data_IF_308744395826
#
_entry.id   IF_308744395826
#
_cell.length_a   1.000
_cell.length_b   1.000
_cell.length_c   1.000
_cell.angle_alpha   90.00
_cell.angle_beta   90.00
_cell.angle_gamma   90.00
#
_symmetry.space_group_name_H-M   'P 1'
#
loop_
_entity.id
_entity.type
_entity.pdbx_description
1 polymer ?
2 polymer ?
3 polymer ?
4 polymer ?
5 non-polymer ?
6 non-polymer ?
7 non-polymer ?
8 non-polymer ?
9 non-polymer ?
10 non-polymer ?
11 non-polymer ?
12 water ?
#
loop_
_entity_poly.entity_id
_entity_poly.type
_entity_poly.pdbx_seq_one_letter_code
_entity_poly.pdbx_strand_id
2 'polydeoxyribonucleotide' '(DC)(DG)(DG)(DC)(DC)(DT)(DA)(DC)(DG)' ?
3 'polydeoxyribonucleotide' '(DC)(DG)(DT)(DA)(8OG)' ?
4 'polydeoxyribonucleotide' '(DG)(DC)(DC)(DG)' ?
#
# COMPACT_ATOMS: atom_id res chain seq x y z
N UNK A 11 2.73 -21.61 -17.59
CA UNK A 11 1.95 -22.00 -16.40
C UNK A 11 1.72 -20.82 -15.46
N UNK A 12 2.68 -19.89 -15.46
CA UNK A 12 2.59 -18.69 -14.63
C UNK A 12 2.32 -17.49 -15.54
N UNK A 13 1.21 -16.78 -15.38
CA UNK A 13 0.97 -15.62 -16.25
C UNK A 13 1.82 -14.43 -15.85
N UNK A 14 1.96 -13.50 -16.80
CA UNK A 14 2.98 -12.47 -16.65
C UNK A 14 2.54 -11.31 -15.76
N UNK A 15 1.24 -11.06 -15.65
CA UNK A 15 0.74 -9.97 -14.81
C UNK A 15 0.24 -10.52 -13.47
N UNK A 16 0.48 -9.76 -12.40
CA UNK A 16 0.06 -10.24 -11.07
C UNK A 16 -1.44 -10.32 -10.92
N UNK A 17 -2.20 -9.56 -11.71
CA UNK A 17 -3.64 -9.57 -11.64
C UNK A 17 -4.24 -10.83 -12.24
N UNK A 18 -3.43 -11.65 -12.92
CA UNK A 18 -3.89 -12.88 -13.56
C UNK A 18 -3.72 -14.14 -12.72
N UNK A 19 -3.26 -14.00 -11.48
CA UNK A 19 -2.97 -15.16 -10.67
C UNK A 19 -3.23 -14.87 -9.21
N UNK A 20 -3.78 -15.82 -8.47
CA UNK A 20 -3.98 -15.58 -7.05
C UNK A 20 -2.65 -15.45 -6.34
N UNK A 21 -2.59 -14.51 -5.41
CA UNK A 21 -1.42 -14.33 -4.55
C UNK A 21 -1.87 -14.24 -3.10
N UNK A 22 -1.67 -15.29 -2.30
CA UNK A 22 -2.13 -15.29 -0.92
C UNK A 22 -1.20 -14.48 -0.04
N UNK A 23 -1.69 -14.16 1.16
CA UNK A 23 -0.91 -13.33 2.07
C UNK A 23 0.33 -14.06 2.58
N UNK A 24 0.19 -15.34 2.88
CA UNK A 24 1.32 -16.17 3.28
C UNK A 24 1.56 -17.24 2.24
N UNK A 25 2.82 -17.64 2.11
CA UNK A 25 3.22 -18.44 0.94
C UNK A 25 4.43 -19.30 1.29
N UNK A 26 5.11 -19.81 0.26
CA UNK A 26 6.09 -20.87 0.40
C UNK A 26 7.47 -20.41 0.01
N UNK A 27 7.67 -19.13 -0.22
CA UNK A 27 8.95 -18.60 -0.69
C UNK A 27 9.29 -17.31 0.01
N UNK A 28 8.98 -17.22 1.31
CA UNK A 28 9.06 -15.93 2.02
C UNK A 28 10.46 -15.34 1.99
N UNK A 29 11.48 -16.14 2.29
CA UNK A 29 12.83 -15.60 2.29
C UNK A 29 13.29 -15.11 0.94
N UNK A 30 12.99 -15.85 -0.11
CA UNK A 30 13.39 -15.42 -1.43
C UNK A 30 12.71 -14.10 -1.81
N UNK A 31 11.39 -14.03 -1.58
CA UNK A 31 10.67 -12.80 -1.92
C UNK A 31 11.17 -11.61 -1.12
N UNK A 32 11.50 -11.82 0.15
CA UNK A 32 11.97 -10.69 0.97
C UNK A 32 13.30 -10.14 0.42
N UNK A 33 14.17 -11.00 -0.05
CA UNK A 33 15.45 -10.54 -0.56
C UNK A 33 15.27 -9.75 -1.84
N UNK A 34 14.40 -10.22 -2.72
CA UNK A 34 14.15 -9.49 -3.95
C UNK A 34 13.50 -8.15 -3.66
N UNK A 35 12.67 -8.09 -2.62
CA UNK A 35 12.04 -6.84 -2.23
C UNK A 35 13.03 -5.84 -1.64
N UNK A 36 14.08 -6.29 -0.99
CA UNK A 36 15.14 -5.37 -0.57
C UNK A 36 15.76 -4.69 -1.78
N UNK A 37 16.06 -5.46 -2.84
CA UNK A 37 16.64 -4.84 -4.01
C UNK A 37 15.64 -3.92 -4.71
N UNK A 38 14.36 -4.26 -4.69
CA UNK A 38 13.36 -3.37 -5.27
C UNK A 38 13.35 -2.05 -4.52
N UNK A 39 13.29 -2.13 -3.20
CA UNK A 39 13.25 -0.94 -2.37
C UNK A 39 14.49 -0.07 -2.61
N UNK A 40 15.67 -0.68 -2.68
CA UNK A 40 16.88 0.07 -2.93
C UNK A 40 16.87 0.73 -4.30
N UNK A 41 16.30 0.05 -5.31
CA UNK A 41 16.16 0.69 -6.63
C UNK A 41 15.27 1.91 -6.55
N UNK A 42 14.21 1.86 -5.76
CA UNK A 42 13.37 3.05 -5.61
C UNK A 42 14.12 4.19 -4.97
N UNK A 43 14.96 3.90 -4.01
CA UNK A 43 15.69 4.97 -3.34
C UNK A 43 16.65 5.65 -4.29
N UNK A 44 17.10 4.96 -5.35
CA UNK A 44 17.94 5.57 -6.37
C UNK A 44 17.15 6.11 -7.55
N UNK A 45 15.85 6.10 -7.49
CA UNK A 45 15.04 6.62 -8.57
C UNK A 45 14.94 5.74 -9.80
N UNK A 46 15.23 4.44 -9.67
CA UNK A 46 15.10 3.50 -10.80
C UNK A 46 13.78 2.75 -10.65
N UNK A 47 12.72 3.36 -11.14
CA UNK A 47 11.40 2.76 -11.05
C UNK A 47 11.27 1.49 -11.87
N UNK A 48 11.98 1.41 -12.99
CA UNK A 48 11.89 0.19 -13.81
C UNK A 48 12.48 -1.02 -13.10
N UNK A 49 13.65 -0.85 -12.50
CA UNK A 49 14.27 -1.95 -11.75
C UNK A 49 13.47 -2.28 -10.49
N UNK A 50 12.88 -1.27 -9.84
CA UNK A 50 12.00 -1.55 -8.73
C UNK A 50 10.86 -2.45 -9.17
N UNK A 51 10.26 -2.13 -10.34
CA UNK A 51 9.11 -2.92 -10.78
C UNK A 51 9.51 -4.35 -11.09
N UNK A 52 10.62 -4.54 -11.80
CA UNK A 52 11.07 -5.90 -12.10
C UNK A 52 11.29 -6.70 -10.83
N UNK A 53 11.99 -6.14 -9.83
CA UNK A 53 12.27 -6.93 -8.63
C UNK A 53 10.99 -7.18 -7.85
N UNK A 54 10.09 -6.20 -7.82
CA UNK A 54 8.80 -6.42 -7.17
C UNK A 54 8.01 -7.52 -7.87
N UNK A 55 7.98 -7.49 -9.22
CA UNK A 55 7.24 -8.49 -9.96
C UNK A 55 7.84 -9.88 -9.76
N UNK A 56 9.17 -9.98 -9.78
CA UNK A 56 9.84 -11.27 -9.54
C UNK A 56 9.51 -11.80 -8.15
N UNK A 57 9.56 -10.92 -7.15
CA UNK A 57 9.18 -11.34 -5.80
C UNK A 57 7.75 -11.85 -5.78
N UNK A 58 6.86 -11.15 -6.49
CA UNK A 58 5.45 -11.54 -6.47
C UNK A 58 5.22 -12.89 -7.14
N UNK A 59 5.95 -13.19 -8.20
CA UNK A 59 5.84 -14.49 -8.84
C UNK A 59 6.12 -15.60 -7.83
N UNK A 60 7.14 -15.41 -7.00
CA UNK A 60 7.45 -16.43 -6.00
C UNK A 60 6.34 -16.55 -4.97
N UNK A 61 5.67 -15.45 -4.62
CA UNK A 61 4.57 -15.53 -3.68
C UNK A 61 3.42 -16.37 -4.24
N UNK A 62 3.28 -16.41 -5.56
CA UNK A 62 2.18 -17.09 -6.22
C UNK A 62 2.45 -18.57 -6.48
N UNK A 63 3.68 -19.05 -6.27
CA UNK A 63 3.99 -20.44 -6.50
C UNK A 63 3.36 -21.37 -5.47
N UNK A 64 3.09 -22.63 -5.83
CA UNK A 64 2.38 -23.54 -4.92
C UNK A 64 3.28 -24.24 -3.93
N UNK A 65 4.59 -24.09 -4.04
CA UNK A 65 5.51 -24.80 -3.16
C UNK A 65 6.86 -24.08 -3.20
N UNK A 66 7.79 -24.47 -2.32
CA UNK A 66 9.08 -23.76 -2.29
C UNK A 66 9.91 -24.01 -3.53
N UNK A 67 10.61 -22.96 -3.97
CA UNK A 67 11.73 -23.13 -4.90
C UNK A 67 12.92 -23.69 -4.13
N UNK A 68 13.40 -24.86 -4.60
CA UNK A 68 14.55 -25.53 -4.01
C UNK A 68 15.72 -25.65 -4.97
N UNK A 69 15.50 -25.46 -6.26
CA UNK A 69 16.57 -25.64 -7.23
C UNK A 69 16.40 -24.57 -8.30
N UNK A 70 17.54 -24.15 -8.84
CA UNK A 70 17.55 -23.05 -9.80
C UNK A 70 16.73 -23.37 -11.04
N UNK A 71 16.70 -24.64 -11.45
CA UNK A 71 15.87 -25.21 -12.51
C UNK A 71 14.44 -24.72 -12.45
N UNK A 72 13.95 -24.56 -11.22
CA UNK A 72 12.54 -24.25 -11.07
C UNK A 72 12.21 -22.83 -11.48
N UNK A 73 13.21 -21.99 -11.74
CA UNK A 73 12.90 -20.66 -12.22
C UNK A 73 12.76 -20.59 -13.73
N UNK A 74 13.12 -21.66 -14.43
CA UNK A 74 13.06 -21.65 -15.89
C UNK A 74 11.64 -21.41 -16.37
N UNK A 75 11.49 -20.44 -17.24
CA UNK A 75 10.17 -20.15 -17.75
C UNK A 75 9.32 -19.26 -16.85
N UNK A 76 9.79 -18.91 -15.63
CA UNK A 76 8.96 -18.01 -14.83
C UNK A 76 9.13 -16.58 -15.34
N UNK A 77 8.06 -15.84 -15.45
CA UNK A 77 8.19 -14.46 -15.91
C UNK A 77 8.91 -13.61 -14.87
N UNK A 78 9.67 -12.66 -15.37
CA UNK A 78 10.40 -11.63 -14.60
C UNK A 78 11.65 -12.16 -13.94
N UNK A 79 12.06 -13.39 -14.25
CA UNK A 79 13.32 -13.95 -13.77
C UNK A 79 14.32 -13.97 -14.92
N UNK A 80 15.26 -13.03 -14.88
CA UNK A 80 16.36 -12.99 -15.76
C UNK A 80 17.66 -13.23 -15.02
N UNK A 81 18.76 -12.76 -15.63
CA UNK A 81 20.06 -13.07 -15.07
C UNK A 81 20.18 -12.58 -13.64
N UNK A 82 19.73 -11.36 -13.37
CA UNK A 82 19.97 -10.74 -12.06
C UNK A 82 19.11 -11.38 -10.98
N UNK A 83 17.81 -11.45 -11.17
CA UNK A 83 16.95 -12.04 -10.15
C UNK A 83 17.25 -13.52 -9.96
N UNK A 84 17.65 -14.22 -11.04
CA UNK A 84 18.00 -15.63 -10.89
C UNK A 84 19.28 -15.78 -10.09
N UNK A 85 20.25 -14.88 -10.27
CA UNK A 85 21.47 -14.97 -9.49
C UNK A 85 21.20 -14.78 -8.02
N UNK A 86 20.30 -13.85 -7.68
CA UNK A 86 19.95 -13.63 -6.29
C UNK A 86 19.41 -14.91 -5.67
N UNK A 87 18.45 -15.54 -6.35
CA UNK A 87 17.87 -16.77 -5.85
C UNK A 87 18.93 -17.86 -5.76
N UNK A 88 19.79 -17.98 -6.80
CA UNK A 88 20.86 -18.97 -6.81
C UNK A 88 21.71 -18.85 -5.54
N UNK A 89 22.12 -17.62 -5.21
CA UNK A 89 23.00 -17.44 -4.06
C UNK A 89 22.28 -17.79 -2.76
N UNK A 90 21.00 -17.44 -2.64
CA UNK A 90 20.23 -17.79 -1.46
C UNK A 90 20.09 -19.31 -1.33
N UNK A 91 19.83 -20.01 -2.44
CA UNK A 91 19.72 -21.48 -2.40
C UNK A 91 21.03 -22.13 -2.00
N UNK A 92 22.14 -21.59 -2.51
CA UNK A 92 23.42 -22.27 -2.30
C UNK A 92 24.06 -21.91 -0.95
N UNK A 93 23.93 -20.66 -0.50
CA UNK A 93 24.64 -20.17 0.67
C UNK A 93 23.74 -19.62 1.76
N UNK A 94 22.46 -19.43 1.51
CA UNK A 94 21.56 -18.87 2.49
C UNK A 94 21.58 -17.36 2.61
N UNK A 95 22.40 -16.69 1.82
CA UNK A 95 22.50 -15.24 1.79
C UNK A 95 22.92 -14.86 0.38
N UNK A 96 22.55 -13.64 -0.01
CA UNK A 96 23.00 -13.04 -1.26
C UNK A 96 23.86 -11.83 -0.91
N UNK A 97 25.11 -11.84 -1.38
CA UNK A 97 26.05 -10.80 -1.02
C UNK A 97 25.54 -9.41 -1.40
N UNK A 98 24.96 -9.29 -2.58
CA UNK A 98 24.43 -7.97 -2.97
C UNK A 98 23.36 -7.51 -2.00
N UNK A 99 22.44 -8.41 -1.61
CA UNK A 99 21.37 -8.05 -0.68
C UNK A 99 21.96 -7.60 0.65
N UNK A 100 22.95 -8.33 1.14
CA UNK A 100 23.52 -8.00 2.45
C UNK A 100 24.29 -6.68 2.41
N UNK A 101 24.95 -6.40 1.30
CA UNK A 101 25.63 -5.12 1.13
C UNK A 101 24.63 -3.98 1.14
N UNK A 102 23.50 -4.15 0.47
CA UNK A 102 22.44 -3.14 0.54
C UNK A 102 22.00 -2.95 1.97
N UNK A 103 21.66 -4.04 2.65
CA UNK A 103 21.13 -3.95 4.00
C UNK A 103 22.01 -3.17 4.95
N UNK A 104 23.33 -3.37 4.88
CA UNK A 104 24.28 -2.74 5.79
C UNK A 104 24.82 -1.42 5.25
N UNK A 105 24.21 -0.89 4.19
CA UNK A 105 24.70 0.37 3.64
C UNK A 105 24.07 1.56 4.34
N UNK A 106 24.91 2.58 4.56
CA UNK A 106 24.44 3.80 5.19
C UNK A 106 23.35 4.47 4.33
N UNK A 107 23.51 4.42 3.01
CA UNK A 107 22.51 5.01 2.13
C UNK A 107 21.16 4.32 2.27
N UNK A 108 21.14 2.98 2.19
CA UNK A 108 19.88 2.27 2.29
C UNK A 108 19.23 2.53 3.66
N UNK A 109 20.02 2.43 4.73
CA UNK A 109 19.42 2.53 6.05
C UNK A 109 18.88 3.93 6.30
N UNK A 110 19.60 4.95 5.87
CA UNK A 110 19.12 6.31 6.10
C UNK A 110 17.93 6.64 5.20
N UNK A 111 17.97 6.25 3.93
CA UNK A 111 16.82 6.50 3.07
C UNK A 111 15.58 5.78 3.58
N UNK A 112 15.74 4.55 4.09
CA UNK A 112 14.61 3.83 4.64
C UNK A 112 14.05 4.57 5.85
N UNK A 113 14.93 5.02 6.75
CA UNK A 113 14.43 5.71 7.95
C UNK A 113 13.72 7.00 7.57
N UNK A 114 14.30 7.78 6.67
CA UNK A 114 13.71 9.09 6.39
C UNK A 114 12.41 8.94 5.61
N UNK A 115 12.38 8.03 4.63
CA UNK A 115 11.14 7.88 3.85
C UNK A 115 10.02 7.26 4.69
N UNK A 116 10.35 6.60 5.79
CA UNK A 116 9.28 6.12 6.64
C UNK A 116 8.52 7.23 7.33
N UNK A 117 9.09 8.44 7.40
CA UNK A 117 8.44 9.57 8.03
C UNK A 117 7.26 10.02 7.17
N UNK A 118 6.10 10.15 7.78
CA UNK A 118 4.95 10.73 7.09
C UNK A 118 5.28 12.17 6.70
N UNK A 119 5.21 12.47 5.39
CA UNK A 119 5.54 13.76 4.85
C UNK A 119 6.88 13.83 4.13
N UNK A 120 7.64 12.74 4.16
CA UNK A 120 8.94 12.64 3.53
C UNK A 120 8.90 11.56 2.49
N UNK A 121 9.22 11.92 1.23
CA UNK A 121 9.35 10.97 0.17
C UNK A 121 10.81 10.78 -0.23
N UNK A 122 11.04 10.00 -1.29
CA UNK A 122 12.40 9.73 -1.74
C UNK A 122 13.16 11.02 -2.05
N UNK A 123 12.53 11.95 -2.76
CA UNK A 123 13.23 13.17 -3.16
C UNK A 123 13.68 13.97 -1.94
N UNK A 124 12.80 14.14 -0.94
CA UNK A 124 13.22 14.87 0.25
C UNK A 124 14.30 14.12 1.01
N UNK A 125 14.09 12.81 1.21
CA UNK A 125 15.07 11.98 1.92
C UNK A 125 16.45 12.08 1.27
N UNK A 126 16.49 11.98 -0.06
CA UNK A 126 17.75 12.05 -0.79
C UNK A 126 18.42 13.39 -0.62
N UNK A 127 17.65 14.48 -0.63
CA UNK A 127 18.24 15.80 -0.44
C UNK A 127 18.84 15.94 0.95
N UNK A 128 18.13 15.44 1.97
CA UNK A 128 18.67 15.46 3.33
C UNK A 128 19.91 14.58 3.43
N UNK A 129 19.90 13.40 2.80
CA UNK A 129 21.07 12.55 2.78
C UNK A 129 22.26 13.27 2.17
N UNK A 130 22.05 13.94 1.02
CA UNK A 130 23.18 14.63 0.38
C UNK A 130 23.69 15.79 1.24
N UNK A 131 22.82 16.39 2.05
CA UNK A 131 23.23 17.42 3.00
C UNK A 131 23.97 16.88 4.20
N UNK A 132 24.04 15.56 4.35
CA UNK A 132 24.77 14.95 5.44
C UNK A 132 23.92 14.55 6.63
N UNK A 133 22.60 14.68 6.56
CA UNK A 133 21.76 14.30 7.68
C UNK A 133 21.58 12.79 7.66
N UNK A 134 21.55 12.19 8.86
CA UNK A 134 21.50 10.74 8.96
C UNK A 134 20.46 10.20 9.94
N UNK A 135 20.07 10.97 10.97
CA UNK A 135 19.19 10.45 12.03
C UNK A 135 17.98 11.34 12.22
N UNK A 136 16.97 10.79 12.89
CA UNK A 136 15.78 11.59 13.17
C UNK A 136 16.14 12.78 14.05
N UNK A 137 17.05 12.60 14.99
CA UNK A 137 17.46 13.72 15.83
C UNK A 137 18.21 14.78 15.03
N UNK A 138 18.94 14.40 13.98
CA UNK A 138 19.45 15.41 13.05
C UNK A 138 18.34 16.27 12.52
N UNK A 139 17.20 15.68 12.13
CA UNK A 139 16.09 16.44 11.55
C UNK A 139 15.42 17.31 12.61
N UNK A 140 15.30 16.78 13.83
CA UNK A 140 14.66 17.54 14.89
C UNK A 140 15.45 18.80 15.23
N UNK A 141 16.76 18.77 15.06
CA UNK A 141 17.58 19.93 15.42
C UNK A 141 17.49 21.05 14.40
N UNK A 142 16.81 20.84 13.29
CA UNK A 142 16.66 21.85 12.23
C UNK A 142 15.19 21.94 11.83
N UNK A 143 14.31 22.32 12.77
CA UNK A 143 12.87 22.25 12.49
C UNK A 143 12.38 23.25 11.47
N UNK A 144 13.16 24.29 11.18
CA UNK A 144 12.78 25.23 10.14
C UNK A 144 12.90 24.62 8.75
N UNK A 145 13.62 23.51 8.64
CA UNK A 145 13.66 22.77 7.39
C UNK A 145 12.46 21.84 7.21
N UNK A 146 11.42 21.92 8.05
CA UNK A 146 10.35 20.93 8.03
C UNK A 146 8.99 21.54 7.77
N UNK A 147 8.19 20.82 7.01
CA UNK A 147 6.80 21.21 6.85
C UNK A 147 6.00 20.80 8.08
N UNK A 148 4.85 21.43 8.25
CA UNK A 148 3.94 21.02 9.30
C UNK A 148 3.67 19.52 9.26
N UNK A 149 3.48 18.97 8.07
CA UNK A 149 3.21 17.56 7.93
C UNK A 149 4.39 16.74 8.42
N UNK A 150 5.60 17.14 8.03
CA UNK A 150 6.82 16.46 8.45
C UNK A 150 7.03 16.57 9.94
N UNK A 151 6.69 17.72 10.51
CA UNK A 151 6.82 17.86 11.95
C UNK A 151 5.93 16.83 12.66
N UNK A 152 4.69 16.69 12.24
CA UNK A 152 3.79 15.71 12.81
C UNK A 152 4.29 14.30 12.59
N UNK A 153 4.75 14.01 11.38
CA UNK A 153 5.33 12.71 11.11
C UNK A 153 6.52 12.39 12.00
N UNK A 154 7.39 13.37 12.26
CA UNK A 154 8.54 13.17 13.13
C UNK A 154 8.12 13.03 14.58
N UNK A 155 7.18 13.86 15.06
CA UNK A 155 6.74 13.76 16.45
C UNK A 155 6.11 12.41 16.73
N UNK A 156 5.32 11.89 15.79
CA UNK A 156 4.58 10.66 15.95
C UNK A 156 5.29 9.43 15.40
N UNK A 157 6.55 9.58 14.99
CA UNK A 157 7.21 8.48 14.25
C UNK A 157 7.28 7.19 15.05
N UNK A 158 7.58 7.26 16.35
CA UNK A 158 7.73 6.05 17.13
C UNK A 158 6.41 5.27 17.18
N UNK A 159 5.30 5.96 17.48
CA UNK A 159 4.01 5.28 17.49
C UNK A 159 3.68 4.73 16.12
N UNK A 160 3.95 5.49 15.06
CA UNK A 160 3.55 5.09 13.72
C UNK A 160 4.41 3.93 13.23
N UNK A 161 5.53 3.66 13.86
CA UNK A 161 6.38 2.54 13.49
C UNK A 161 5.91 1.22 14.09
N UNK A 162 4.92 1.24 14.98
CA UNK A 162 4.47 0.03 15.64
C UNK A 162 3.13 -0.41 15.06
N UNK A 163 3.03 -1.64 14.63
CA UNK A 163 1.84 -2.05 13.89
C UNK A 163 0.58 -2.00 14.73
N UNK A 164 -0.58 -1.72 14.09
CA UNK A 164 -1.83 -1.86 14.82
C UNK A 164 -2.44 -3.18 14.45
N UNK A 165 -3.23 -3.67 15.35
CA UNK A 165 -3.92 -4.96 15.32
C UNK A 165 -5.36 -4.82 14.78
N UNK A 166 -5.89 -5.93 14.24
CA UNK A 166 -7.28 -5.91 13.76
C UNK A 166 -8.24 -5.50 14.86
N UNK A 167 -7.96 -5.89 16.12
CA UNK A 167 -8.73 -5.44 17.28
C UNK A 167 -8.84 -3.94 17.32
N UNK A 168 -7.71 -3.26 17.11
CA UNK A 168 -7.66 -1.82 17.10
C UNK A 168 -8.49 -1.26 15.96
N UNK A 169 -8.43 -1.92 14.79
CA UNK A 169 -9.14 -1.46 13.60
C UNK A 169 -10.63 -1.45 13.85
N UNK A 170 -11.15 -2.48 14.53
CA UNK A 170 -12.59 -2.58 14.74
C UNK A 170 -13.09 -1.48 15.68
N UNK A 171 -12.29 -1.15 16.69
CA UNK A 171 -12.64 -0.04 17.58
C UNK A 171 -12.64 1.28 16.83
N UNK A 172 -11.61 1.51 16.01
CA UNK A 172 -11.56 2.71 15.18
C UNK A 172 -12.81 2.79 14.29
N UNK A 173 -13.17 1.68 13.64
CA UNK A 173 -14.26 1.73 12.70
C UNK A 173 -15.55 2.19 13.38
N UNK A 174 -15.78 1.78 14.62
CA UNK A 174 -16.99 2.22 15.30
C UNK A 174 -16.97 3.73 15.53
N UNK A 175 -15.82 4.31 15.87
CA UNK A 175 -15.78 5.75 16.10
C UNK A 175 -15.99 6.50 14.79
N UNK A 176 -15.42 6.01 13.70
CA UNK A 176 -15.61 6.64 12.40
C UNK A 176 -17.08 6.54 11.97
N UNK A 177 -17.69 5.39 12.19
CA UNK A 177 -19.11 5.21 11.89
C UNK A 177 -20.00 6.17 12.67
N UNK A 178 -19.70 6.42 13.95
CA UNK A 178 -20.51 7.35 14.71
C UNK A 178 -20.45 8.73 14.08
N UNK A 179 -19.25 9.20 13.73
CA UNK A 179 -19.11 10.53 13.16
C UNK A 179 -19.78 10.60 11.79
N UNK A 180 -19.59 9.56 10.98
CA UNK A 180 -20.18 9.49 9.64
C UNK A 180 -21.68 9.49 9.70
N UNK A 181 -22.25 8.78 10.66
CA UNK A 181 -23.71 8.76 10.81
C UNK A 181 -24.32 10.10 11.15
N UNK A 182 -23.63 10.92 11.98
CA UNK A 182 -24.07 12.29 12.24
C UNK A 182 -23.85 13.17 11.04
N UNK A 183 -22.77 12.97 10.32
CA UNK A 183 -22.49 13.83 9.19
C UNK A 183 -23.51 13.60 8.10
N UNK A 184 -23.91 12.36 7.90
CA UNK A 184 -24.86 12.00 6.85
C UNK A 184 -25.52 10.67 7.19
N UNK A 185 -26.69 10.69 7.78
CA UNK A 185 -27.39 9.43 8.07
C UNK A 185 -27.56 8.57 6.83
N UNK A 186 -27.31 7.28 6.99
CA UNK A 186 -27.33 6.33 5.92
C UNK A 186 -26.00 6.10 5.22
N UNK A 187 -25.02 6.95 5.44
CA UNK A 187 -23.72 6.73 4.85
C UNK A 187 -23.07 5.53 5.51
N UNK A 188 -22.24 4.82 4.74
CA UNK A 188 -21.61 3.58 5.18
C UNK A 188 -20.10 3.73 5.19
N UNK A 189 -19.47 2.88 6.00
CA UNK A 189 -18.02 2.82 6.18
C UNK A 189 -17.55 1.40 5.87
N UNK A 190 -16.60 1.26 4.95
CA UNK A 190 -16.05 -0.04 4.56
C UNK A 190 -14.56 -0.04 4.86
N UNK A 191 -14.06 -1.09 5.54
CA UNK A 191 -12.63 -1.28 5.77
C UNK A 191 -11.97 -1.74 4.47
N UNK A 192 -10.95 -1.03 4.06
CA UNK A 192 -10.18 -1.39 2.86
C UNK A 192 -8.73 -1.69 3.20
N UNK A 193 -7.82 -1.45 2.26
CA UNK A 193 -6.40 -1.71 2.44
C UNK A 193 -6.03 -3.12 2.84
N UNK A 194 -4.88 -3.23 3.51
CA UNK A 194 -4.34 -4.55 3.81
C UNK A 194 -5.20 -5.37 4.75
N UNK A 195 -5.95 -4.71 5.65
CA UNK A 195 -6.79 -5.48 6.53
C UNK A 195 -7.90 -6.16 5.74
N UNK A 196 -8.45 -5.52 4.71
CA UNK A 196 -9.44 -6.24 3.90
C UNK A 196 -8.82 -7.43 3.14
N UNK A 197 -7.52 -7.39 2.88
CA UNK A 197 -6.84 -8.53 2.25
C UNK A 197 -6.45 -9.61 3.21
N UNK A 198 -6.80 -9.47 4.48
CA UNK A 198 -6.63 -10.49 5.49
C UNK A 198 -5.49 -10.28 6.46
N UNK A 199 -4.76 -9.17 6.35
CA UNK A 199 -3.63 -8.95 7.25
C UNK A 199 -4.14 -8.78 8.68
N UNK A 200 -3.45 -9.42 9.64
CA UNK A 200 -3.84 -9.39 11.04
C UNK A 200 -3.28 -8.17 11.74
N UNK A 201 -2.29 -7.56 11.12
CA UNK A 201 -1.66 -6.31 11.57
C UNK A 201 -1.45 -5.39 10.38
N UNK A 202 -1.05 -4.18 10.68
CA UNK A 202 -0.65 -3.28 9.61
C UNK A 202 -0.33 -1.93 10.17
N UNK A 203 0.21 -1.09 9.32
CA UNK A 203 0.79 0.17 9.79
C UNK A 203 -0.09 1.35 9.51
N UNK A 204 -1.31 1.08 9.09
CA UNK A 204 -2.27 2.13 8.85
C UNK A 204 -3.63 1.45 8.74
N UNK A 205 -4.66 2.26 8.65
CA UNK A 205 -6.02 1.77 8.50
C UNK A 205 -6.69 2.62 7.43
N UNK A 206 -7.42 2.00 6.49
CA UNK A 206 -8.07 2.68 5.39
C UNK A 206 -9.58 2.40 5.41
N UNK A 207 -10.36 3.46 5.30
CA UNK A 207 -11.80 3.38 5.25
C UNK A 207 -12.33 4.08 4.01
N UNK A 208 -13.35 3.49 3.41
CA UNK A 208 -14.03 4.01 2.24
C UNK A 208 -15.49 4.28 2.58
N UNK A 209 -15.96 5.50 2.33
CA UNK A 209 -17.26 5.99 2.80
C UNK A 209 -18.11 6.31 1.57
N UNK A 210 -19.38 5.88 1.58
CA UNK A 210 -20.29 6.23 0.49
C UNK A 210 -21.68 6.38 1.08
N UNK A 211 -22.65 6.61 0.20
CA UNK A 211 -24.06 6.68 0.57
C UNK A 211 -24.85 6.07 -0.58
N UNK A 212 -25.92 5.32 -0.28
CA UNK A 212 -26.64 4.63 -1.35
C UNK A 212 -27.36 5.53 -2.33
N UNK A 213 -27.56 6.80 -2.02
CA UNK A 213 -28.24 7.73 -2.92
C UNK A 213 -27.20 8.62 -3.59
N UNK A 214 -26.99 8.37 -4.87
CA UNK A 214 -26.02 9.11 -5.66
C UNK A 214 -26.15 10.62 -5.47
N UNK A 215 -25.03 11.23 -5.11
CA UNK A 215 -24.96 12.66 -4.92
C UNK A 215 -25.00 13.08 -3.47
N UNK A 216 -25.58 12.26 -2.61
CA UNK A 216 -25.70 12.63 -1.21
C UNK A 216 -24.34 12.71 -0.55
N UNK A 217 -23.32 12.05 -1.11
CA UNK A 217 -21.99 12.08 -0.51
C UNK A 217 -21.23 13.37 -0.79
N UNK A 218 -21.74 14.24 -1.65
CA UNK A 218 -21.05 15.51 -1.93
C UNK A 218 -20.88 16.28 -0.63
N UNK A 219 -19.68 16.79 -0.41
CA UNK A 219 -19.40 17.59 0.77
C UNK A 219 -19.26 16.83 2.04
N UNK A 220 -19.22 15.50 2.00
CA UNK A 220 -19.28 14.70 3.21
C UNK A 220 -17.99 14.77 4.02
N UNK A 221 -16.82 14.66 3.37
CA UNK A 221 -15.59 14.47 4.13
C UNK A 221 -15.29 15.60 5.10
N UNK A 222 -15.47 16.88 4.74
CA UNK A 222 -15.28 17.93 5.73
C UNK A 222 -16.17 17.79 6.93
N UNK A 223 -17.41 17.35 6.73
CA UNK A 223 -18.34 17.20 7.83
C UNK A 223 -17.90 16.08 8.75
N UNK A 224 -17.35 15.00 8.18
CA UNK A 224 -16.82 13.90 8.98
C UNK A 224 -15.59 14.34 9.77
N UNK A 225 -14.67 15.04 9.11
CA UNK A 225 -13.45 15.49 9.77
C UNK A 225 -13.75 16.43 10.91
N UNK A 226 -14.70 17.34 10.71
CA UNK A 226 -15.00 18.29 11.77
C UNK A 226 -15.50 17.55 13.00
N UNK A 227 -16.32 16.53 12.79
CA UNK A 227 -16.90 15.79 13.91
C UNK A 227 -15.82 14.97 14.65
N UNK A 228 -14.94 14.31 13.92
CA UNK A 228 -13.85 13.60 14.57
C UNK A 228 -12.94 14.56 15.30
N UNK A 229 -12.69 15.74 14.73
CA UNK A 229 -11.85 16.71 15.43
C UNK A 229 -12.52 17.19 16.71
N UNK A 230 -13.82 17.43 16.67
CA UNK A 230 -14.49 17.89 17.88
C UNK A 230 -14.54 16.80 18.95
N UNK A 231 -14.44 15.52 18.57
CA UNK A 231 -14.36 14.43 19.55
C UNK A 231 -12.94 14.26 20.12
N UNK A 232 -11.98 15.08 19.69
CA UNK A 232 -10.63 15.01 20.19
C UNK A 232 -9.80 13.87 19.65
N UNK A 233 -10.19 13.26 18.55
CA UNK A 233 -9.56 12.06 18.05
C UNK A 233 -8.49 12.35 17.03
N UNK A 234 -8.40 13.55 16.49
CA UNK A 234 -7.53 13.86 15.39
C UNK A 234 -6.28 14.57 15.91
N UNK A 235 -5.17 13.86 15.86
CA UNK A 235 -3.88 14.44 16.22
C UNK A 235 -3.31 15.28 15.10
N UNK A 236 -3.61 14.92 13.85
CA UNK A 236 -3.14 15.66 12.69
C UNK A 236 -4.05 15.40 11.49
N UNK A 237 -4.39 16.47 10.75
CA UNK A 237 -4.98 16.35 9.42
C UNK A 237 -4.80 17.66 8.67
N UNK A 238 -4.72 17.56 7.34
CA UNK A 238 -4.44 18.71 6.46
C UNK A 238 -5.59 19.73 6.44
N UNK A 259 -12.94 18.26 -0.33
CA UNK A 259 -11.94 17.18 -0.58
C UNK A 259 -12.56 15.79 -0.50
N UNK A 260 -11.89 14.74 -1.06
CA UNK A 260 -12.38 13.36 -0.98
C UNK A 260 -11.42 12.32 -0.38
N UNK A 261 -10.17 12.69 -0.06
CA UNK A 261 -9.24 11.82 0.63
C UNK A 261 -8.67 12.61 1.79
N UNK A 262 -8.60 12.01 2.96
CA UNK A 262 -8.01 12.65 4.14
C UNK A 262 -6.98 11.71 4.73
N UNK A 263 -5.73 12.19 4.90
CA UNK A 263 -4.62 11.40 5.43
C UNK A 263 -4.40 11.92 6.83
N UNK A 264 -4.78 11.18 7.84
CA UNK A 264 -4.72 11.77 9.16
C UNK A 264 -4.05 10.83 10.16
N UNK A 265 -3.72 11.42 11.29
CA UNK A 265 -3.19 10.68 12.44
C UNK A 265 -4.26 10.78 13.52
N UNK A 266 -4.73 9.63 13.99
CA UNK A 266 -5.76 9.45 15.01
C UNK A 266 -5.13 9.14 16.35
N UNK A 267 -5.88 9.46 17.42
CA UNK A 267 -5.65 8.91 18.76
C UNK A 267 -6.42 7.60 18.94
N UNK A 268 -5.70 6.51 19.12
CA UNK A 268 -6.28 5.19 19.36
C UNK A 268 -6.12 4.81 20.84
N UNK A 269 -7.21 4.52 21.55
CA UNK A 269 -7.08 4.07 22.95
C UNK A 269 -6.22 2.83 23.10
N UNK A 270 -5.52 2.77 24.23
CA UNK A 270 -4.67 1.67 24.65
C UNK A 270 -4.85 1.57 26.16
N UNK A 271 -4.50 0.42 26.75
CA UNK A 271 -4.69 0.29 28.20
C UNK A 271 -4.07 1.45 28.98
N UNK A 272 -4.90 2.28 29.61
CA UNK A 272 -4.39 3.37 30.43
C UNK A 272 -3.74 4.52 29.67
N UNK A 273 -3.78 4.49 28.34
CA UNK A 273 -3.18 5.57 27.56
C UNK A 273 -3.71 5.53 26.13
N UNK A 274 -2.88 5.83 25.14
CA UNK A 274 -3.32 5.85 23.75
C UNK A 274 -2.08 5.84 22.88
N UNK A 275 -2.28 5.66 21.57
CA UNK A 275 -1.18 5.77 20.64
C UNK A 275 -1.67 6.40 19.35
N UNK A 276 -0.73 7.00 18.64
CA UNK A 276 -1.05 7.57 17.35
C UNK A 276 -1.12 6.47 16.28
N UNK A 277 -2.09 6.58 15.37
CA UNK A 277 -2.26 5.64 14.25
C UNK A 277 -2.57 6.42 12.99
N UNK A 278 -2.00 6.01 11.87
CA UNK A 278 -2.36 6.59 10.58
C UNK A 278 -3.68 6.01 10.08
N UNK A 279 -4.61 6.90 9.72
CA UNK A 279 -5.89 6.50 9.17
C UNK A 279 -6.15 7.32 7.92
N UNK A 280 -6.56 6.64 6.87
CA UNK A 280 -7.00 7.30 5.64
C UNK A 280 -8.51 7.16 5.49
N UNK A 281 -9.15 8.27 5.19
CA UNK A 281 -10.59 8.30 4.93
C UNK A 281 -10.83 8.78 3.53
N UNK A 282 -11.64 8.04 2.78
CA UNK A 282 -11.92 8.31 1.38
C UNK A 282 -13.42 8.30 1.17
N UNK A 283 -13.93 9.24 0.39
CA UNK A 283 -15.34 9.26 0.01
C UNK A 283 -15.45 8.99 -1.48
N UNK A 284 -16.42 8.16 -1.87
CA UNK A 284 -16.76 7.96 -3.27
C UNK A 284 -18.27 7.97 -3.44
N UNK A 285 -18.77 8.48 -4.56
CA UNK A 285 -20.18 8.26 -4.91
C UNK A 285 -20.41 6.78 -5.16
N UNK A 286 -21.64 6.34 -4.89
CA UNK A 286 -21.93 4.92 -5.00
C UNK A 286 -21.70 4.38 -6.41
N UNK A 287 -21.91 5.19 -7.46
CA UNK A 287 -21.57 4.75 -8.81
C UNK A 287 -20.11 4.38 -8.99
N UNK A 288 -19.22 4.99 -8.22
CA UNK A 288 -17.78 4.76 -8.32
C UNK A 288 -17.26 3.80 -7.24
N UNK A 289 -18.13 3.42 -6.30
CA UNK A 289 -17.70 2.65 -5.15
C UNK A 289 -16.95 1.39 -5.54
N UNK A 290 -17.39 0.59 -6.52
CA UNK A 290 -16.61 -0.63 -6.81
C UNK A 290 -15.20 -0.33 -7.27
N UNK A 291 -15.02 0.75 -8.04
CA UNK A 291 -13.68 1.13 -8.48
C UNK A 291 -12.82 1.61 -7.33
N UNK A 292 -13.43 2.37 -6.41
CA UNK A 292 -12.67 2.87 -5.29
C UNK A 292 -12.32 1.73 -4.34
N UNK A 293 -13.27 0.82 -4.09
CA UNK A 293 -13.01 -0.36 -3.27
C UNK A 293 -11.88 -1.18 -3.86
N UNK A 294 -11.93 -1.42 -5.15
CA UNK A 294 -10.87 -2.18 -5.82
C UNK A 294 -9.52 -1.50 -5.66
N UNK A 295 -9.48 -0.20 -5.93
CA UNK A 295 -8.21 0.51 -5.83
C UNK A 295 -7.64 0.55 -4.43
N UNK A 296 -8.47 0.90 -3.46
CA UNK A 296 -8.02 1.07 -2.10
C UNK A 296 -7.79 -0.24 -1.37
N UNK A 297 -8.19 -1.38 -1.92
CA UNK A 297 -7.90 -2.68 -1.33
C UNK A 297 -6.54 -3.18 -1.73
N UNK A 298 -5.99 -2.73 -2.85
CA UNK A 298 -4.61 -3.09 -3.17
C UNK A 298 -4.46 -4.56 -3.56
N UNK A 299 -3.26 -5.11 -3.37
CA UNK A 299 -2.05 -4.44 -2.97
C UNK A 299 -1.62 -3.39 -3.99
N UNK A 300 -0.62 -2.58 -3.60
CA UNK A 300 -0.08 -1.58 -4.52
C UNK A 300 0.35 -2.22 -5.82
N UNK A 301 1.17 -3.28 -5.76
CA UNK A 301 1.62 -3.92 -6.98
C UNK A 301 0.42 -4.47 -7.75
N UNK A 302 -0.52 -5.08 -7.05
CA UNK A 302 -1.67 -5.65 -7.74
C UNK A 302 -2.38 -4.60 -8.57
N UNK A 303 -2.58 -3.41 -7.98
CA UNK A 303 -3.29 -2.35 -8.69
C UNK A 303 -2.50 -1.78 -9.85
N UNK A 304 -1.20 -1.58 -9.70
CA UNK A 304 -0.39 -1.13 -10.84
C UNK A 304 -0.45 -2.14 -11.97
N UNK A 305 -0.39 -3.44 -11.60
CA UNK A 305 -0.45 -4.50 -12.61
C UNK A 305 -1.82 -4.55 -13.28
N UNK A 306 -2.89 -4.37 -12.51
CA UNK A 306 -4.24 -4.38 -13.06
C UNK A 306 -4.45 -3.22 -14.03
N UNK A 307 -4.01 -2.02 -13.65
CA UNK A 307 -4.10 -0.86 -14.54
C UNK A 307 -3.24 -1.06 -15.80
N UNK A 308 -2.05 -1.66 -15.63
CA UNK A 308 -1.20 -1.92 -16.78
C UNK A 308 -1.88 -2.92 -17.72
N UNK A 309 -2.43 -4.00 -17.15
CA UNK A 309 -3.13 -5.01 -17.95
C UNK A 309 -4.30 -4.38 -18.69
N UNK A 310 -5.11 -3.61 -17.97
CA UNK A 310 -6.27 -2.98 -18.59
C UNK A 310 -5.86 -2.20 -19.83
N UNK A 311 -4.85 -1.34 -19.67
CA UNK A 311 -4.49 -0.44 -20.78
C UNK A 311 -3.80 -1.20 -21.90
N UNK A 312 -2.82 -2.03 -21.55
CA UNK A 312 -1.95 -2.64 -22.57
C UNK A 312 -2.59 -3.84 -23.22
N UNK A 313 -3.36 -4.63 -22.46
CA UNK A 313 -3.98 -5.84 -23.03
C UNK A 313 -5.40 -5.60 -23.52
N UNK A 314 -6.16 -4.72 -22.87
CA UNK A 314 -7.56 -4.51 -23.20
C UNK A 314 -7.87 -3.16 -23.79
N UNK A 315 -6.93 -2.22 -23.79
CA UNK A 315 -7.19 -0.90 -24.33
C UNK A 315 -8.14 -0.04 -23.54
N UNK A 316 -8.32 -0.33 -22.24
CA UNK A 316 -9.21 0.38 -21.37
C UNK A 316 -8.41 1.01 -20.25
N UNK A 317 -8.86 2.15 -19.76
CA UNK A 317 -8.08 2.98 -18.85
C UNK A 317 -8.75 2.93 -17.47
N UNK A 318 -8.05 2.41 -16.49
CA UNK A 318 -8.61 2.14 -15.16
C UNK A 318 -8.03 3.09 -14.10
N UNK A 319 -8.90 3.63 -13.26
CA UNK A 319 -8.45 4.30 -12.05
C UNK A 319 -9.42 4.01 -10.91
N UNK A 320 -9.33 4.74 -9.81
CA UNK A 320 -10.19 4.49 -8.68
C UNK A 320 -11.55 5.12 -8.82
N UNK A 321 -11.82 5.78 -9.93
CA UNK A 321 -13.12 6.34 -10.20
C UNK A 321 -13.88 5.61 -11.30
N UNK A 322 -13.24 4.78 -12.13
CA UNK A 322 -13.96 4.20 -13.24
C UNK A 322 -13.03 3.53 -14.23
N UNK A 323 -13.62 3.06 -15.32
CA UNK A 323 -12.94 2.27 -16.35
C UNK A 323 -13.43 2.83 -17.67
N UNK A 324 -12.53 3.42 -18.44
CA UNK A 324 -12.90 4.20 -19.62
C UNK A 324 -12.51 3.45 -20.89
N UNK A 325 -13.43 3.41 -21.85
CA UNK A 325 -13.15 2.92 -23.19
C UNK A 325 -12.84 4.14 -24.04
N UNK A 326 -11.58 4.37 -24.43
CA UNK A 326 -11.22 5.59 -25.17
C UNK A 326 -11.62 5.58 -26.63
N UNK A 327 -12.04 4.44 -27.16
CA UNK A 327 -12.51 4.41 -28.54
C UNK A 327 -13.99 4.79 -28.63
N UNK A 328 -14.83 4.22 -27.76
CA UNK A 328 -16.23 4.59 -27.68
C UNK A 328 -16.46 5.82 -26.83
N UNK A 329 -15.50 6.19 -25.99
CA UNK A 329 -15.60 7.40 -25.18
C UNK A 329 -16.70 7.23 -24.13
N UNK A 330 -16.70 6.06 -23.49
CA UNK A 330 -17.70 5.70 -22.51
C UNK A 330 -17.08 5.04 -21.30
N UNK A 331 -17.74 5.21 -20.16
CA UNK A 331 -17.37 4.62 -18.87
C UNK A 331 -18.19 3.39 -18.61
N UNK A 332 -17.54 2.33 -18.19
CA UNK A 332 -18.27 1.13 -17.78
C UNK A 332 -18.96 1.39 -16.47
N UNK A 333 -20.18 0.94 -16.37
CA UNK A 333 -20.87 0.96 -15.10
C UNK A 333 -20.49 -0.35 -14.41
N UNK A 334 -20.18 -0.25 -13.17
CA UNK A 334 -19.98 -1.46 -12.39
C UNK A 334 -20.77 -1.34 -11.11
N UNK A 335 -21.39 -2.47 -10.72
CA UNK A 335 -22.09 -2.56 -9.46
C UNK A 335 -21.35 -3.38 -8.42
N UNK A 336 -20.20 -3.97 -8.79
CA UNK A 336 -19.39 -4.81 -7.93
C UNK A 336 -18.00 -4.95 -8.48
N UNK A 337 -17.08 -5.33 -7.60
CA UNK A 337 -15.75 -5.71 -8.05
C UNK A 337 -15.82 -6.85 -9.06
N UNK A 338 -16.74 -7.81 -8.86
CA UNK A 338 -16.90 -8.88 -9.80
C UNK A 338 -17.17 -8.35 -11.21
N UNK A 339 -17.99 -7.30 -11.33
CA UNK A 339 -18.25 -6.71 -12.64
C UNK A 339 -16.95 -6.23 -13.28
N UNK A 340 -16.07 -5.61 -12.48
CA UNK A 340 -14.86 -5.04 -13.07
C UNK A 340 -13.94 -6.14 -13.58
N UNK A 341 -13.76 -7.21 -12.81
CA UNK A 341 -12.94 -8.31 -13.32
C UNK A 341 -13.55 -8.87 -14.60
N UNK A 342 -14.88 -9.02 -14.65
CA UNK A 342 -15.52 -9.52 -15.86
C UNK A 342 -15.28 -8.59 -17.04
N UNK A 343 -15.40 -7.27 -16.84
CA UNK A 343 -15.18 -6.31 -17.92
C UNK A 343 -13.80 -6.52 -18.54
N UNK A 344 -12.79 -6.78 -17.70
CA UNK A 344 -11.39 -6.91 -18.08
C UNK A 344 -11.03 -8.32 -18.52
N UNK A 345 -11.98 -9.24 -18.54
CA UNK A 345 -11.67 -10.59 -18.97
C UNK A 345 -10.77 -11.38 -18.03
N UNK A 346 -10.78 -11.07 -16.74
CA UNK A 346 -9.95 -11.73 -15.75
C UNK A 346 -10.82 -12.54 -14.82
N UNK A 347 -10.30 -13.68 -14.38
CA UNK A 347 -10.98 -14.45 -13.36
C UNK A 347 -11.00 -13.64 -12.07
N UNK A 348 -12.13 -13.68 -11.38
CA UNK A 348 -12.27 -12.93 -10.13
C UNK A 348 -11.29 -13.41 -9.08
N UNK A 349 -10.66 -12.46 -8.39
CA UNK A 349 -9.83 -12.74 -7.22
C UNK A 349 -10.42 -12.04 -6.02
N UNK A 350 -10.73 -12.76 -4.95
CA UNK A 350 -11.15 -12.11 -3.71
C UNK A 350 -10.00 -11.31 -3.12
N UNK A 351 -10.28 -10.40 -2.20
CA UNK A 351 -9.19 -9.55 -1.66
C UNK A 351 -8.01 -10.33 -1.10
N UNK A 352 -8.28 -11.45 -0.44
CA UNK A 352 -7.18 -12.17 0.19
C UNK A 352 -6.28 -12.87 -0.84
N UNK A 353 -6.62 -12.85 -2.13
CA UNK A 353 -5.78 -13.34 -3.20
C UNK A 353 -5.20 -12.23 -4.05
N UNK A 354 -5.19 -11.00 -3.53
CA UNK A 354 -4.64 -9.82 -4.19
C UNK A 354 -3.39 -9.32 -3.50
N UNK A 355 -2.70 -10.20 -2.79
CA UNK A 355 -1.51 -9.83 -2.03
C UNK A 355 -0.25 -9.94 -2.88
N UNK A 356 -0.28 -9.37 -4.06
CA UNK A 356 0.85 -9.38 -4.95
C UNK A 356 1.96 -8.58 -4.35
X LIG E 1 7.15 9.02 3.91
X LIG F 1 -3.15 0.74 4.28
X LIG G 1 -3.51 4.14 4.34
X LIG H 1 15.26 1.69 -13.56
X LIG I 1 7.61 -4.51 -4.33
X LIG J 1 7.79 -24.08 -7.08
X LIG J 1 6.46 -24.51 -7.07
X LIG J 1 8.77 -25.21 -7.34
X LIG J 1 8.58 -25.66 -8.66
X LIG K 1 -6.91 6.60 -8.92
X LIG K 1 -7.91 7.56 -8.99
X LIG K 1 -5.95 6.43 -7.74
X LIG L 1 -6.64 4.02 -4.79
X LIG L 1 -6.57 3.57 -6.11
X LIG L 1 -5.39 4.76 -4.37
X LIG L 1 -5.39 5.96 -5.06
X LIG M 1 -11.21 9.73 -19.55
X LIG M 1 -12.06 10.85 -19.55
X LIG M 1 -10.65 9.49 -18.15
X LIG M 1 -9.90 8.30 -18.12
X LIG N 1 12.33 -26.92 1.17
X LIG N 1 11.15 -27.50 0.68
X LIG N 1 12.13 -25.53 1.74
X LIG N 1 13.01 -24.68 1.02
X LIG O 1 -21.63 -0.30 -0.38
X LIG O 1 -21.22 -1.64 -0.31
X LIG O 1 -22.02 0.04 1.04
X LIG O 1 -22.44 1.35 1.04
X LIG P 1 0.11 -9.86 8.65
X LIG P 1 -0.09 -8.48 9.10
X LIG P 1 0.56 -9.81 7.27
X LIG P 1 -0.99 -10.74 9.06
X LIG Q 1 -1.96 -1.30 2.29
X LIG Q 1 -0.59 -0.80 2.76
X LIG Q 1 -2.05 -2.06 1.27
X LIG Q 1 -3.02 -0.87 2.92
#
# INVERSE_FOLDING_TARGET
GSAAAPLSPAWMPAYACQRPTPLTHHNTGLSEALEILAEAAGFEGSEGRLLTFCRAASVLKALPSPVTTLSQLQGLPHFGEHSSRVVQELLEHGVCEEVERVRRSERYQTMKLFTQIFGVGVKTADRWYREGLRTLDDLREQPQKLTQQQKAGLQHHQDLSTPVLRSDVDALQQVVEEAVGQALPGATVTLTGGFRRGKLQGHDVDFLITHPKEGQEAGLLPRVMCRLQDQGLILYHQHQHSCCESPTRLAQQSHMDAFERSFCIFRLPQPGSWKAVRVDLVVAPVSQFPFALLGWTGSKLFQRELRRFSRKEKGLWLNSHGLFDPEQKTFFQAASEEDIFRHLGLEYLPPEQRNA
NA NA
MG MG
MG MG
CL CL
DTT S1
EDO C1 O1 C2 O2
EDO C1 O1 C2
EDO C1 O1 C2 O2
EDO C1 O1 C2 O2
EDO C1 O1 C2 O2
EDO C1 O1 C2 O2
EPE S O1S O2S O3S
GOA C CA O OXT
#
